data_IF_562558850767
#
_entry.id   IF_562558850767
#
_cell.length_a   1.000
_cell.length_b   1.000
_cell.length_c   1.000
_cell.angle_alpha   90.00
_cell.angle_beta   90.00
_cell.angle_gamma   90.00
#
_symmetry.space_group_name_H-M   'P 1'
#
loop_
_entity.id
_entity.type
_entity.pdbx_description
1 polymer ?
#
# COMPACT_ATOMS: atom_id res chain seq x y z
N UNK A 1 3.74 25.21 -11.81
CA UNK A 1 3.92 25.78 -10.64
C UNK A 1 5.26 25.09 -9.91
N UNK A 2 6.52 25.60 -10.57
CA UNK A 2 8.07 25.35 -10.06
C UNK A 2 8.86 25.36 -9.23
N UNK A 3 8.48 24.44 -7.93
CA UNK A 3 8.58 24.42 -6.98
C UNK A 3 8.35 24.14 -5.46
N UNK A 4 8.82 23.22 -4.53
CA UNK A 4 8.04 22.98 -3.31
C UNK A 4 8.59 24.45 -2.11
N UNK A 5 7.25 25.09 -1.47
CA UNK A 5 7.52 26.34 -0.88
C UNK A 5 8.48 26.05 0.44
N UNK A 6 9.16 24.68 0.80
CA UNK A 6 9.56 24.82 2.12
C UNK A 6 11.08 24.84 1.84
N UNK A 7 11.83 25.76 2.03
CA UNK A 7 13.21 25.88 1.62
C UNK A 7 13.95 24.73 1.46
N UNK A 8 15.07 24.43 1.48
CA UNK A 8 15.89 23.30 1.35
C UNK A 8 16.67 23.80 2.99
N UNK A 9 16.56 22.89 3.32
CA UNK A 9 17.58 23.12 4.63
C UNK A 9 19.20 22.86 4.95
N UNK A 10 19.94 23.38 4.91
CA UNK A 10 21.85 22.68 4.60
C UNK A 10 21.80 22.20 6.22
N UNK A 11 20.74 21.07 6.32
CA UNK A 11 20.95 20.37 7.41
C UNK A 11 21.31 18.57 7.37
N UNK A 12 21.95 17.86 8.24
CA UNK A 12 21.87 16.15 7.94
C UNK A 12 21.04 15.88 8.17
N UNK A 13 20.39 16.31 7.72
CA UNK A 13 18.74 15.33 7.31
C UNK A 13 17.57 16.50 6.56
N UNK A 14 18.13 17.51 5.62
CA UNK A 14 17.69 18.23 4.92
C UNK A 14 16.04 17.59 4.42
N UNK A 15 16.24 16.35 4.07
CA UNK A 15 15.02 15.69 3.59
C UNK A 15 13.49 15.60 4.65
N UNK A 16 13.99 15.19 5.87
CA UNK A 16 13.40 15.08 7.17
C UNK A 16 12.69 16.24 7.39
N UNK A 17 13.45 16.93 7.66
CA UNK A 17 13.22 18.82 7.90
C UNK A 17 12.01 18.92 6.68
N UNK A 18 12.35 19.00 5.92
CA UNK A 18 11.47 19.56 4.53
C UNK A 18 10.15 19.12 4.87
N UNK A 19 9.66 17.41 4.81
CA UNK A 19 8.90 16.30 5.26
C UNK A 19 8.08 17.22 7.00
N UNK A 20 8.94 17.64 7.55
CA UNK A 20 8.46 17.91 9.35
C UNK A 20 7.71 19.10 9.00
N UNK A 21 8.36 20.05 8.14
CA UNK A 21 7.77 21.56 8.00
C UNK A 21 7.01 21.36 6.99
N UNK A 22 6.75 20.53 6.16
CA UNK A 22 5.71 20.20 4.91
C UNK A 22 4.26 19.78 5.75
N UNK A 23 4.68 18.87 7.11
CA UNK A 23 3.54 18.39 7.62
C UNK A 23 2.98 19.65 8.61
N UNK A 24 3.81 20.36 9.36
CA UNK A 24 3.22 21.49 10.26
C UNK A 24 2.61 22.28 9.47
N UNK A 25 3.34 22.78 8.42
CA UNK A 25 2.38 23.64 7.67
C UNK A 25 0.98 23.13 6.79
N UNK A 26 0.71 21.85 6.15
CA UNK A 26 -0.25 21.13 5.96
C UNK A 26 -1.33 21.19 7.28
N UNK A 27 -0.91 20.93 8.69
CA UNK A 27 -1.59 20.81 9.39
C UNK A 27 -2.32 22.16 9.68
N UNK A 28 -1.53 23.27 9.95
CA UNK A 28 -1.54 24.64 10.22
C UNK A 28 -2.67 25.26 9.03
N UNK A 29 -2.16 24.98 8.13
CA UNK A 29 -3.03 25.77 6.71
C UNK A 29 -3.86 24.59 6.14
N UNK A 30 -3.98 23.43 6.06
CA UNK A 30 -4.78 23.35 5.10
C UNK A 30 -6.08 22.37 5.97
N UNK A 31 -5.38 22.21 7.63
CA UNK A 31 -6.64 21.33 8.35
C UNK A 31 -6.70 22.50 9.80
N UNK A 32 -6.75 23.47 9.19
CA UNK A 32 -6.79 24.69 10.01
C UNK A 32 -6.36 24.09 11.38
N UNK A 33 -5.70 23.71 11.45
CA UNK A 33 -5.42 23.13 13.24
C UNK A 33 -5.68 21.89 13.74
N UNK A 34 -6.65 21.68 13.09
CA UNK A 34 -8.20 20.19 13.27
C UNK A 34 -7.27 19.07 12.16
N UNK A 35 -6.65 18.18 12.42
CA UNK A 35 -6.47 17.36 12.06
C UNK A 35 -7.53 16.05 11.72
N UNK A 36 -8.03 16.20 13.01
CA UNK A 36 -9.38 14.82 13.02
C UNK A 36 -10.45 15.49 12.32
N UNK A 37 -10.98 16.77 12.49
CA UNK A 37 -12.14 17.23 11.97
C UNK A 37 -11.40 17.39 10.04
N UNK A 38 -10.27 17.88 9.76
CA UNK A 38 -10.32 17.54 8.62
C UNK A 38 -10.22 16.45 7.53
N UNK A 39 -10.23 15.16 8.48
CA UNK A 39 -10.08 14.01 7.97
C UNK A 39 -12.10 13.61 7.75
N UNK A 40 -12.70 14.20 9.05
CA UNK A 40 -14.05 13.88 8.94
C UNK A 40 -14.81 14.72 8.00
N UNK A 41 -14.51 15.85 7.66
CA UNK A 41 -14.72 16.60 6.32
C UNK A 41 -14.46 16.04 5.35
N UNK A 42 -13.24 15.39 4.95
CA UNK A 42 -13.01 14.69 3.57
C UNK A 42 -13.71 13.99 3.37
N UNK A 43 -14.17 13.09 4.62
CA UNK A 43 -14.91 11.82 4.27
C UNK A 43 -16.29 12.24 4.23
N UNK A 44 -16.86 13.25 4.71
CA UNK A 44 -18.30 13.52 4.45
C UNK A 44 -18.25 14.18 3.11
N UNK A 45 -16.64 14.95 2.72
CA UNK A 45 -17.49 15.70 1.67
C UNK A 45 -17.12 14.59 -0.03
N UNK A 46 -16.66 14.11 0.02
CA UNK A 46 -16.61 12.90 -0.87
C UNK A 46 -18.07 11.92 -0.65
N UNK A 47 -19.06 12.82 0.39
CA UNK A 47 -20.67 11.92 0.30
C UNK A 47 -21.02 10.72 0.09
N UNK A 48 -21.87 10.41 -0.17
CA UNK A 48 -22.57 9.28 -0.88
C UNK A 48 -21.84 8.60 -1.44
N UNK A 49 -20.38 8.88 -2.03
CA UNK A 49 -19.74 7.82 -2.85
C UNK A 49 -18.98 6.85 -2.44
N UNK A 50 -18.55 5.72 -3.23
CA UNK A 50 -18.22 4.31 -2.79
C UNK A 50 -16.81 4.72 -1.95
N UNK A 51 -16.47 3.31 -1.40
CA UNK A 51 -15.55 4.16 -0.15
C UNK A 51 -13.91 3.73 -1.16
N UNK A 52 -13.99 3.83 -2.30
CA UNK A 52 -13.32 3.70 -3.28
C UNK A 52 -12.56 5.20 -3.53
N UNK A 53 -13.67 5.80 -3.57
CA UNK A 53 -13.39 7.44 -3.70
C UNK A 53 -13.55 8.24 -2.73
N UNK A 54 -13.98 7.49 -1.59
CA UNK A 54 -13.62 8.16 0.24
C UNK A 54 -11.70 7.85 -0.22
N UNK A 55 -11.41 6.74 0.02
CA UNK A 55 -10.18 6.18 -0.08
C UNK A 55 -9.39 7.43 -1.49
N UNK A 56 -9.67 7.07 -2.81
CA UNK A 56 -8.78 8.11 -3.50
C UNK A 56 -8.89 9.85 -3.50
N UNK A 57 -9.93 10.20 -2.61
CA UNK A 57 -9.78 11.50 -2.52
C UNK A 57 -8.95 11.53 -0.93
N UNK A 58 -9.26 10.92 -0.12
CA UNK A 58 -7.93 11.19 1.24
C UNK A 58 -6.48 10.91 1.03
N UNK A 59 -6.17 10.00 -0.11
CA UNK A 59 -4.81 9.61 -0.02
C UNK A 59 -4.44 10.97 -1.04
N UNK A 60 -5.36 11.96 -1.94
CA UNK A 60 -5.00 12.56 -3.09
C UNK A 60 -4.35 14.04 -2.20
N UNK A 61 -5.65 14.37 -1.15
CA UNK A 61 -5.27 15.44 -0.41
C UNK A 61 -3.63 15.28 0.77
N UNK A 62 -3.67 14.15 1.09
CA UNK A 62 -2.24 13.92 1.82
C UNK A 62 -1.48 13.90 0.89
N UNK A 63 -1.14 13.41 0.35
CA UNK A 63 -0.17 13.77 -1.06
C UNK A 63 0.40 14.79 -0.98
N UNK A 64 -0.08 15.65 -1.02
CA UNK A 64 0.19 17.05 -1.02
C UNK A 64 1.76 17.23 0.15
N UNK A 65 1.79 16.24 1.32
CA UNK A 65 2.61 16.40 2.27
C UNK A 65 3.93 15.95 1.77
N UNK A 66 5.25 17.01 1.46
CA UNK A 66 6.34 16.75 0.94
C UNK A 66 6.88 14.90 1.32
N UNK A 67 7.50 14.59 0.47
CA UNK A 67 8.60 13.21 0.77
C UNK A 67 7.58 12.08 1.11
N UNK A 68 6.07 12.10 1.19
CA UNK A 68 5.66 10.73 1.54
C UNK A 68 4.60 10.25 0.26
N UNK A 69 5.41 8.95 0.20
CA UNK A 69 4.75 7.96 -1.21
C UNK A 69 3.10 7.39 -0.76
N UNK A 70 2.75 7.38 -1.50
CA UNK A 70 1.36 6.53 -1.45
C UNK A 70 1.33 5.32 -0.65
N UNK A 71 2.23 4.62 -0.45
CA UNK A 71 2.15 3.08 -0.03
C UNK A 71 2.21 3.98 1.48
N UNK A 72 3.03 4.90 1.99
CA UNK A 72 3.28 5.18 3.17
C UNK A 72 1.99 5.78 3.85
N UNK A 73 1.82 6.71 2.96
CA UNK A 73 0.30 7.56 3.09
C UNK A 73 -0.86 6.14 3.57
N UNK A 74 -1.22 5.18 2.47
CA UNK A 74 -2.04 4.19 2.63
C UNK A 74 -1.75 3.22 4.07
N UNK A 75 -0.42 3.49 4.48
CA UNK A 75 -0.29 2.24 5.38
C UNK A 75 -0.48 3.00 6.72
N UNK A 76 0.00 4.83 7.24
CA UNK A 76 -0.44 4.99 8.08
C UNK A 76 -1.88 5.82 8.10
N UNK A 77 -2.54 6.05 7.70
CA UNK A 77 -4.00 6.51 7.40
C UNK A 77 -4.59 5.01 7.49
N UNK A 78 -4.21 3.75 6.92
CA UNK A 78 -5.02 2.56 7.79
C UNK A 78 -4.75 2.63 9.20
N UNK A 79 -3.80 2.27 9.63
CA UNK A 79 -3.65 2.18 11.14
C UNK A 79 -4.11 3.59 11.73
N UNK A 80 -4.20 4.42 11.61
CA UNK A 80 -5.09 5.86 12.15
C UNK A 80 -6.25 5.44 12.01
N UNK A 81 -6.94 5.61 10.76
CA UNK A 81 -8.83 5.14 10.83
C UNK A 81 -9.22 4.32 11.31
N UNK A 82 -8.50 2.89 11.49
CA UNK A 82 -8.80 1.51 11.91
C UNK A 82 -8.62 1.65 13.52
N UNK A 83 -7.55 2.15 14.31
CA UNK A 83 -7.28 2.30 15.85
C UNK A 83 -7.66 3.44 16.04
N UNK A 84 -8.25 4.68 15.52
CA UNK A 84 -8.04 5.84 16.41
C UNK A 84 -8.70 5.99 17.34
N UNK A 85 -10.00 5.60 16.83
CA UNK A 85 -11.52 6.05 17.07
C UNK A 85 -12.60 4.79 16.79
N UNK A 86 -12.96 4.38 17.51
CA UNK A 86 -13.79 2.39 17.58
C UNK A 86 -15.58 3.57 17.36
N UNK A 87 -15.93 4.85 17.84
CA UNK A 87 -17.06 5.61 17.12
C UNK A 87 -17.35 5.75 15.67
N UNK A 88 -15.93 6.25 14.92
CA UNK A 88 -15.68 6.51 13.81
C UNK A 88 -16.11 5.35 12.60
N UNK A 89 -17.52 4.81 12.80
CA UNK A 89 -17.47 3.84 11.86
C UNK A 89 -17.12 4.14 10.49
N UNK A 90 -17.22 5.25 9.61
CA UNK A 90 -16.59 5.52 8.35
C UNK A 90 -15.23 5.29 8.19
N UNK A 91 -14.55 5.72 9.22
CA UNK A 91 -13.20 5.86 9.36
C UNK A 91 -12.70 4.08 9.19
N UNK A 92 -13.39 3.74 9.98
CA UNK A 92 -12.97 2.11 10.06
C UNK A 92 -12.92 1.38 8.29
N UNK A 93 -14.27 1.65 8.02
CA UNK A 93 -14.26 1.23 7.08
C UNK A 93 -13.59 1.58 5.67
N UNK A 94 -13.21 3.45 5.59
CA UNK A 94 -12.20 3.66 4.65
C UNK A 94 -11.08 2.72 4.71
N UNK A 95 -10.09 3.43 6.25
CA UNK A 95 -8.85 2.43 6.81
C UNK A 95 -8.91 0.72 6.23
N UNK A 96 -9.99 0.02 6.41
CA UNK A 96 -10.13 -1.36 5.97
C UNK A 96 -9.88 -1.61 4.37
N UNK A 97 -10.41 -0.69 3.29
CA UNK A 97 -10.29 -0.17 2.37
C UNK A 97 -8.44 -0.20 1.65
N UNK A 98 -7.74 0.85 2.64
CA UNK A 98 -6.10 0.90 2.39
C UNK A 98 -5.38 -0.27 2.05
N UNK A 99 -4.73 0.07 1.23
CA UNK A 99 -3.37 -1.11 1.07
C UNK A 99 -2.40 -0.88 0.62
N UNK A 100 -1.10 -1.46 1.34
CA UNK A 100 0.29 -0.34 0.96
C UNK A 100 0.64 -1.88 0.21
N UNK A 101 1.34 -1.65 -1.02
CA UNK A 101 2.25 -2.41 -2.26
C UNK A 101 3.37 -2.60 -1.69
N UNK A 102 4.35 -3.26 -1.28
CA UNK A 102 5.86 -3.12 -1.33
C UNK A 102 6.29 -4.38 -2.37
N UNK A 103 7.86 -4.10 -2.17
CA UNK A 103 8.19 -5.28 -3.14
C UNK A 103 8.17 -6.20 -2.60
N UNK A 104 7.60 -7.19 -1.48
CA UNK A 104 7.06 -8.54 -1.05
C UNK A 104 5.83 -8.24 -1.81
N UNK A 105 4.73 -7.93 -1.50
CA UNK A 105 3.92 -7.85 -2.27
C UNK A 105 4.26 -7.50 -3.61
N UNK A 106 4.59 -6.99 -4.30
CA UNK A 106 4.82 -6.90 -5.59
C UNK A 106 5.26 -8.04 -6.22
N UNK A 107 6.20 -8.66 -5.41
CA UNK A 107 7.58 -9.62 -6.31
C UNK A 107 6.56 -11.05 -6.12
N UNK A 108 5.60 -10.94 -4.63
CA UNK A 108 4.94 -12.25 -5.20
C UNK A 108 4.06 -12.36 -5.94
N UNK A 109 3.11 -11.23 -6.27
CA UNK A 109 1.88 -11.21 -7.69
C UNK A 109 3.27 -11.40 -8.94
N UNK A 110 4.05 -11.43 -8.99
CA UNK A 110 4.94 -11.25 -9.79
C UNK A 110 5.07 -13.06 -10.40
N UNK A 111 5.97 -13.12 -8.91
CA UNK A 111 6.57 -14.90 -8.99
C UNK A 111 5.37 -16.06 -9.36
N UNK A 112 4.26 -15.58 -8.34
CA UNK A 112 3.06 -16.46 -8.35
C UNK A 112 2.49 -16.73 -9.90
N UNK A 113 2.95 -15.54 -10.97
CA UNK A 113 1.92 -15.42 -12.51
C UNK A 113 0.81 -14.87 -12.12
N UNK A 114 0.62 -14.56 -10.95
CA UNK A 114 -0.72 -13.85 -10.76
C UNK A 114 -0.66 -12.06 -11.98
N UNK A 115 0.26 -11.50 -11.54
CA UNK A 115 0.35 -10.20 -12.57
C UNK A 115 -0.23 -10.52 -14.10
N UNK A 116 0.30 -11.60 -14.38
CA UNK A 116 0.80 -12.31 -16.14
C UNK A 116 -1.00 -13.07 -16.11
N UNK A 117 -1.57 -13.25 -15.47
CA UNK A 117 -3.21 -13.96 -15.36
C UNK A 117 -3.94 -12.59 -15.60
N UNK A 118 -3.43 -11.62 -15.37
CA UNK A 118 -4.23 -10.31 -14.84
C UNK A 118 -4.16 -9.61 -16.19
N UNK A 119 -2.77 -9.69 -17.08
CA UNK A 119 -2.21 -9.04 -17.65
C UNK A 119 -1.80 -7.56 -17.61
N UNK A 120 -1.55 -7.28 -16.41
CA UNK A 120 -1.33 -6.09 -15.58
C UNK A 120 0.42 -6.13 -15.27
N UNK A 121 1.07 -7.01 -16.14
CA UNK A 121 2.67 -6.86 -15.55
C UNK A 121 2.91 -5.49 -15.57
N UNK A 122 4.05 -5.32 -14.87
CA UNK A 122 4.65 -3.58 -14.71
C UNK A 122 5.52 -4.28 -13.87
N UNK A 123 6.24 -2.90 -13.99
CA UNK A 123 7.65 -2.40 -13.21
C UNK A 123 7.53 -2.63 -11.59
N UNK A 124 8.41 -2.97 -10.52
CA UNK A 124 7.84 -2.47 -9.33
C UNK A 124 7.89 -0.91 -8.92
N UNK A 125 6.98 -0.43 -8.33
CA UNK A 125 6.98 1.41 -8.71
C UNK A 125 5.69 2.01 -8.12
N UNK A 126 5.28 3.03 -9.20
CA UNK A 126 4.19 4.17 -9.15
C UNK A 126 2.92 3.36 -9.56
N UNK A 127 2.93 2.53 -10.65
CA UNK A 127 2.28 1.28 -11.57
C UNK A 127 1.69 0.13 -10.66
N UNK A 128 2.08 -0.04 -9.63
CA UNK A 128 1.17 -1.22 -8.51
C UNK A 128 0.37 -0.31 -7.99
N UNK A 129 0.17 0.96 -7.69
CA UNK A 129 -1.10 1.49 -7.50
C UNK A 129 -2.36 2.03 -8.55
N UNK A 130 -1.77 1.64 -9.57
CA UNK A 130 -2.83 1.98 -10.58
C UNK A 130 -3.99 1.24 -10.64
N UNK A 131 -5.30 1.50 -11.18
CA UNK A 131 -6.19 0.38 -11.22
C UNK A 131 -5.84 -1.39 -11.73
N UNK A 132 -5.19 -0.71 -13.01
CA UNK A 132 -4.19 -2.13 -13.58
C UNK A 132 -3.00 -2.54 -13.18
N UNK A 133 -2.93 -2.50 -11.67
CA UNK A 133 -1.34 -2.52 -11.03
C UNK A 133 -2.09 -3.69 -9.80
N UNK A 134 -0.78 -3.99 -9.07
CA UNK A 134 -0.83 -4.26 -7.98
C UNK A 134 -2.23 -4.32 -6.68
N UNK A 135 -2.35 -3.23 -6.58
CA UNK A 135 -3.87 -2.82 -5.49
C UNK A 135 -4.59 -3.09 -6.57
N UNK A 136 -5.40 -3.43 -7.80
CA UNK A 136 -6.03 -3.44 -8.28
C UNK A 136 -6.61 -4.91 -8.56
N UNK A 137 -5.13 -5.78 -8.53
CA UNK A 137 -5.37 -7.61 -8.00
C UNK A 137 -5.97 -7.54 -6.48
N UNK A 138 -4.92 -6.61 -5.43
CA UNK A 138 -5.82 -6.83 -4.50
C UNK A 138 -7.10 -6.87 -4.41
N UNK A 139 -7.65 -5.81 -4.72
CA UNK A 139 -9.16 -5.14 -4.73
C UNK A 139 -10.20 -6.46 -5.25
N UNK A 140 -9.28 -6.83 -6.53
CA UNK A 140 -10.65 -7.92 -6.98
C UNK A 140 -10.30 -9.37 -6.53
N UNK A 141 -9.28 -9.24 -5.77
CA UNK A 141 -8.81 -11.10 -5.11
C UNK A 141 -9.47 -10.72 -3.55
N UNK A 142 -9.67 -9.10 -2.96
CA UNK A 142 -10.76 -9.28 -1.86
C UNK A 142 -12.47 -9.26 -1.67
N UNK A 143 -12.48 -9.33 -3.22
CA UNK A 143 -14.17 -8.97 -3.66
C UNK A 143 -14.71 -10.56 -3.71
N UNK A 144 -13.86 -11.65 -3.76
CA UNK A 144 -13.62 -13.33 -4.35
C UNK A 144 -13.15 -13.69 -2.95
N UNK A 145 -13.08 -13.37 -2.04
CA UNK A 145 -12.88 -14.15 -0.78
C UNK A 145 -13.16 -13.60 0.88
N UNK A 146 -14.28 -14.22 1.11
CA UNK A 146 -15.11 -13.96 1.94
C UNK A 146 -14.56 -13.74 3.40
N UNK A 147 -13.89 -12.92 4.22
CA UNK A 147 -13.19 -12.28 5.23
C UNK A 147 -13.64 -12.82 6.27
N UNK A 148 -15.02 -13.30 6.58
CA UNK A 148 -16.22 -13.40 7.65
C UNK A 148 -15.58 -15.01 7.84
N UNK A 149 -15.01 -15.91 6.91
CA UNK A 149 -14.95 -17.16 7.04
C UNK A 149 -13.41 -17.26 7.92
N UNK A 150 -12.77 -15.89 7.95
CA UNK A 150 -11.18 -16.38 8.96
C UNK A 150 -11.74 -15.88 10.12
N UNK A 151 -12.83 -14.61 10.54
CA UNK A 151 -12.87 -14.12 11.85
C UNK A 151 -14.34 -13.26 11.40
N UNK A 152 -15.51 -13.44 11.93
CA UNK A 152 -16.82 -12.97 11.96
C UNK A 152 -17.00 -11.54 12.00
N UNK A 153 -15.58 -11.00 12.42
CA UNK A 153 -16.35 -9.97 12.99
C UNK A 153 -15.40 -8.99 11.71
N UNK A 154 -15.04 -9.53 10.66
CA UNK A 154 -14.19 -8.76 9.68
C UNK A 154 -15.67 -8.41 8.67
N UNK A 155 -15.40 -7.26 7.71
CA UNK A 155 -16.48 -6.83 6.68
C UNK A 155 -16.02 -8.46 5.82
N UNK A 156 -17.35 -8.50 4.54
CA UNK A 156 -17.10 -9.33 3.54
C UNK A 156 -15.83 -9.54 2.85
N UNK A 157 -15.67 -8.20 2.44
CA UNK A 157 -14.63 -7.56 1.87
C UNK A 157 -13.38 -6.95 2.34
N UNK A 158 -12.13 -7.37 2.28
CA UNK A 158 -11.29 -6.93 3.18
C UNK A 158 -9.96 -6.82 2.39
N UNK A 159 -9.76 -5.69 1.23
CA UNK A 159 -8.67 -5.98 0.63
C UNK A 159 -7.17 -6.02 1.74
N UNK A 160 -7.12 -4.91 2.82
CA UNK A 160 -5.94 -5.49 3.57
C UNK A 160 -5.71 -6.29 4.13
N UNK A 161 -6.78 -6.98 4.60
CA UNK A 161 -6.64 -8.58 4.73
C UNK A 161 -5.71 -9.06 3.69
N UNK A 162 -6.03 -9.64 2.70
CA UNK A 162 -5.55 -10.15 1.61
C UNK A 162 -4.05 -9.89 1.26
N UNK A 163 -3.84 -8.41 1.47
CA UNK A 163 -2.78 -7.31 1.66
C UNK A 163 -1.80 -8.68 2.53
N UNK A 164 -2.20 -8.60 3.74
CA UNK A 164 -1.44 -8.69 5.16
C UNK A 164 -1.25 -9.97 5.10
N UNK A 165 -2.02 -10.89 4.34
CA UNK A 165 -1.97 -12.54 4.15
C UNK A 165 -0.69 -12.55 3.15
N UNK A 166 -0.53 -11.84 2.06
CA UNK A 166 0.76 -12.10 1.17
C UNK A 166 1.50 -11.77 1.88
N UNK A 167 1.98 -10.25 2.84
CA UNK A 167 2.91 -9.49 2.80
C UNK A 167 3.56 -11.22 3.92
N UNK A 168 2.42 -11.08 4.97
CA UNK A 168 2.82 -12.59 6.17
C UNK A 168 3.15 -13.32 5.00
N UNK A 169 3.19 -13.94 4.07
CA UNK A 169 3.56 -15.30 3.11
C UNK A 169 5.03 -15.03 2.81
N UNK A 170 5.05 -14.06 2.96
CA UNK A 170 6.72 -12.85 2.15
C UNK A 170 8.08 -12.84 3.49
N UNK A 171 7.37 -12.39 4.72
CA UNK A 171 7.78 -11.57 5.26
C UNK A 171 8.97 -12.17 6.30
N UNK A 172 9.90 -12.10 6.58
CA UNK A 172 11.18 -12.77 7.46
C UNK A 172 10.61 -12.80 8.75
N UNK A 173 9.78 -11.93 9.14
CA UNK A 173 9.53 -12.09 10.65
C UNK A 173 8.20 -13.08 10.53
N UNK A 174 7.53 -13.55 9.87
CA UNK A 174 6.28 -13.95 9.74
C UNK A 174 6.86 -15.27 8.87
N UNK A 175 6.12 -15.99 8.22
CA UNK A 175 6.04 -17.35 7.55
C UNK A 175 7.60 -17.49 6.78
N UNK A 176 7.77 -16.55 5.94
CA UNK A 176 9.24 -16.33 5.63
C UNK A 176 9.67 -17.38 3.91
N UNK A 177 8.09 -17.68 3.59
CA UNK A 177 8.07 -18.69 2.43
C UNK A 177 8.55 -18.10 0.81
N UNK A 178 8.29 -16.88 0.56
CA UNK A 178 8.10 -16.30 -0.54
C UNK A 178 9.07 -15.40 0.05
N UNK A 179 10.05 -15.21 0.53
CA UNK A 179 11.16 -14.19 0.76
C UNK A 179 12.17 -14.14 -0.65
N UNK A 180 12.25 -13.22 -1.18
CA UNK A 180 13.64 -13.00 -1.88
C UNK A 180 15.22 -12.87 -1.28
N UNK A 181 15.49 -12.74 -0.22
CA UNK A 181 16.17 -13.16 0.52
C UNK A 181 16.76 -14.60 0.67
N UNK A 182 15.44 -15.63 0.66
CA UNK A 182 15.81 -17.15 0.54
C UNK A 182 15.92 -17.40 -0.73
N UNK A 183 14.90 -17.06 -1.58
CA UNK A 183 15.25 -17.66 -2.64
C UNK A 183 15.83 -16.66 -4.01
N UNK A 184 16.79 -17.32 -4.86
CA UNK A 184 16.98 -16.84 -6.33
C UNK A 184 16.39 -16.23 -7.05
N UNK A 185 16.01 -15.01 -7.15
CA UNK A 185 14.78 -14.27 -7.79
C UNK A 185 15.27 -14.40 -9.62
N UNK A 186 16.57 -14.57 -9.61
CA UNK A 186 17.12 -15.00 -11.15
C UNK A 186 16.83 -16.37 -12.29
N UNK A 187 15.80 -16.45 -11.55
CA UNK A 187 15.61 -18.18 -11.65
C UNK A 187 14.23 -18.45 -11.03
N UNK A 188 13.37 -19.57 -12.02
CA UNK A 188 12.22 -20.36 -11.39
C UNK A 188 12.81 -20.58 -10.13
N UNK A 189 11.80 -20.37 -9.07
CA UNK A 189 12.04 -21.13 -7.46
C UNK A 189 11.60 -22.63 -7.68
N UNK A 190 12.76 -23.05 -6.73
CA UNK A 190 12.91 -24.43 -6.49
C UNK A 190 12.51 -24.76 -5.16
N UNK A 191 12.07 -23.84 -4.17
CA UNK A 191 11.53 -24.40 -3.13
C UNK A 191 10.02 -25.40 -3.08
N UNK A 192 10.45 -26.77 -2.74
CA UNK A 192 9.87 -28.33 -2.83
C UNK A 192 8.36 -27.51 -2.79
N UNK A 193 8.77 -27.56 -1.01
CA UNK A 193 7.31 -28.01 0.04
C UNK A 193 6.81 -26.15 0.08
N UNK A 194 6.83 -25.61 -0.92
CA UNK A 194 5.78 -24.60 -0.69
C UNK A 194 4.30 -24.78 -0.88
N UNK A 195 3.36 -24.06 0.21
CA UNK A 195 1.84 -24.49 0.16
C UNK A 195 1.17 -24.75 -0.90
N UNK A 196 1.33 -23.40 -1.93
CA UNK A 196 0.81 -22.90 -3.12
C UNK A 196 2.04 -23.19 -4.57
N UNK A 197 2.77 -23.85 -4.10
CA UNK A 197 3.86 -23.98 -5.26
C UNK A 197 3.38 -24.96 -6.49
N UNK A 198 2.16 -25.55 -6.07
CA UNK A 198 1.15 -26.14 -7.45
C UNK A 198 0.61 -25.72 -8.34
N UNK A 199 0.22 -24.29 -7.93
CA UNK A 199 -0.81 -23.43 -8.28
C UNK A 199 0.26 -21.68 -8.85
N UNK A 200 1.58 -22.00 -8.19
CA UNK A 200 2.75 -21.11 -8.61
C UNK A 200 3.12 -20.91 -10.22
N UNK A 201 3.47 -20.08 -10.90
CA UNK A 201 3.92 -20.74 -12.09
C UNK A 201 5.75 -20.31 -11.83
N UNK A 202 6.10 -19.79 -10.63
CA UNK A 202 7.37 -19.79 -10.07
C UNK A 202 8.28 -18.58 -11.37
N UNK A 203 7.81 -17.68 -11.83
CA UNK A 203 8.33 -16.66 -12.56
C UNK A 203 9.81 -16.14 -12.26
N UNK A 204 10.57 -16.04 -12.67
CA UNK A 204 11.73 -14.89 -12.17
C UNK A 204 11.71 -13.66 -12.43
N UNK A 205 11.71 -12.76 -11.56
CA UNK A 205 12.00 -11.07 -11.54
C UNK A 205 12.79 -10.70 -12.98
N UNK A 206 13.57 -11.49 -13.23
CA UNK A 206 14.72 -10.72 -14.19
C UNK A 206 15.89 -10.76 -13.79
N UNK A 207 16.73 -10.40 -14.70
CA UNK A 207 18.18 -10.06 -14.13
C UNK A 207 18.26 -8.76 -13.49
N UNK A 208 18.76 -8.62 -12.46
CA UNK A 208 19.10 -6.91 -11.39
C UNK A 208 19.94 -6.62 -12.84
N UNK A 209 19.53 -5.44 -13.28
CA UNK A 209 20.46 -4.85 -13.71
C UNK A 209 21.41 -4.30 -13.18
N UNK A 210 22.63 -4.67 -13.38
CA UNK A 210 24.39 -4.50 -12.21
C UNK A 210 24.04 -2.61 -12.09
N UNK A 211 24.26 -2.72 -10.87
CA UNK A 211 23.92 -1.05 -11.05
C UNK A 211 26.16 -0.93 -10.81
N UNK A 212 25.81 0.08 -12.06
CA UNK A 212 26.94 0.88 -12.87
C UNK A 212 27.21 1.63 -11.56
N UNK A 213 28.50 1.50 -10.75
CA UNK A 213 28.89 2.58 -10.01
C UNK A 213 29.15 3.74 -10.81
N UNK A 214 28.70 5.01 -10.83
CA UNK A 214 29.30 6.13 -11.55
C UNK A 214 29.40 7.24 -10.47
#
# INVERSE_FOLDING_TARGET
>A
MDGCPVPSLPLRKGSLNELAFSLFLFIRDQCQGDLVGFIDDLIEEAGSASVDDQREFLLGEFAMVFGISEKLLSMMLAMLLMAGDQDRTKWIVVGQSMVAIDSLVHNFLHRTGILAAYGFEHRYGPRCFDRRGCSGVVYDLADRVDAREFNRSFPKTFPRFVQHAIWSFCAEMRQDICNGRRIDDSQACQVADCPVGDRCSRLPLGVKAVKGRG
#
